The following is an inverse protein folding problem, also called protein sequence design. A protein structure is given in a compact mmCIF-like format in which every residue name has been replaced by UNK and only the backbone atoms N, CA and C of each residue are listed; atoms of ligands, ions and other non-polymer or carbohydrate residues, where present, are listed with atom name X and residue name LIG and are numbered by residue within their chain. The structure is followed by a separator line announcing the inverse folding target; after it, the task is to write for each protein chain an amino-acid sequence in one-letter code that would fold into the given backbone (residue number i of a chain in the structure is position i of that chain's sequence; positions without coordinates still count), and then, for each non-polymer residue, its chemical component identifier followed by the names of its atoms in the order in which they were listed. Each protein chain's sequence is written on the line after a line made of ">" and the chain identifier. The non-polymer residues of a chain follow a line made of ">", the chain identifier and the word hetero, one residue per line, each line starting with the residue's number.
data_IF_498528949589
#
_entry.id   IF_498528949589
#
_cell.length_a   1.000
_cell.length_b   1.000
_cell.length_c   1.000
_cell.angle_alpha   90.00
_cell.angle_beta   90.00
_cell.angle_gamma   90.00
#
_symmetry.space_group_name_H-M   'P 1'
#
loop_
_entity.id
_entity.type
_entity.pdbx_description
1 polymer ?
#
# COMPACT_ATOMS: atom_id res chain seq x y z
N UNK A 1 -3.68 17.32 -43.10
CA UNK A 1 -4.13 15.67 -41.94
C UNK A 1 -3.11 15.13 -40.96
N UNK A 2 -2.35 16.43 -40.30
CA UNK A 2 -1.46 16.32 -39.34
C UNK A 2 -1.32 16.91 -37.89
N UNK A 3 -2.33 16.41 -37.13
CA UNK A 3 -3.47 17.46 -35.97
C UNK A 3 -3.36 16.34 -34.91
N UNK A 4 -3.38 15.43 -35.14
CA UNK A 4 -3.69 13.93 -34.32
C UNK A 4 -2.39 13.38 -33.08
N UNK A 5 -1.57 13.54 -33.33
CA UNK A 5 -0.19 12.80 -32.56
C UNK A 5 0.46 13.74 -31.34
N UNK A 6 -0.25 14.75 -31.06
CA UNK A 6 0.03 15.64 -30.06
C UNK A 6 -0.51 15.20 -28.88
N UNK A 7 -0.95 13.92 -28.42
CA UNK A 7 -2.25 13.47 -26.99
C UNK A 7 -1.72 12.82 -26.16
N UNK A 8 -0.51 12.08 -26.23
CA UNK A 8 0.05 11.26 -25.09
C UNK A 8 1.04 11.55 -24.24
N UNK A 9 0.78 13.05 -23.96
CA UNK A 9 1.91 13.56 -22.97
C UNK A 9 1.30 13.13 -21.35
N UNK A 10 2.38 13.16 -20.83
CA UNK A 10 1.58 13.45 -19.01
C UNK A 10 0.78 12.10 -18.43
N UNK A 11 1.66 10.98 -17.99
CA UNK A 11 0.83 9.86 -17.12
C UNK A 11 2.02 8.94 -16.79
N UNK A 12 3.10 9.38 -16.80
CA UNK A 12 4.15 7.89 -16.36
C UNK A 12 5.62 8.26 -15.68
N UNK A 13 5.23 9.70 -15.03
CA UNK A 13 6.35 10.36 -13.81
C UNK A 13 5.53 10.49 -12.57
N UNK A 14 5.31 9.49 -12.34
CA UNK A 14 4.27 10.30 -10.76
C UNK A 14 4.58 8.82 -10.13
N UNK A 15 5.98 7.49 -10.66
CA UNK A 15 6.60 6.50 -9.70
C UNK A 15 7.91 6.79 -9.48
N UNK A 16 8.32 7.37 -7.94
CA UNK A 16 9.47 7.13 -7.50
C UNK A 16 9.50 7.95 -6.10
N UNK A 17 9.02 9.26 -5.83
CA UNK A 17 9.36 10.19 -4.89
C UNK A 17 8.15 9.76 -3.75
N UNK A 18 8.68 8.77 -2.58
CA UNK A 18 8.01 8.18 -2.18
C UNK A 18 7.82 6.92 -1.63
N UNK A 19 9.20 6.16 -1.23
CA UNK A 19 10.33 5.47 -0.75
C UNK A 19 10.47 6.01 0.97
N UNK A 20 9.12 6.66 1.82
CA UNK A 20 9.02 6.73 2.98
C UNK A 20 9.49 5.08 3.39
N UNK A 21 10.05 4.92 4.20
CA UNK A 21 10.72 3.57 5.13
C UNK A 21 9.01 3.43 5.52
N UNK A 22 8.62 2.33 6.03
CA UNK A 22 7.90 1.41 6.41
C UNK A 22 8.53 1.71 7.80
N UNK A 23 6.97 2.33 8.35
CA UNK A 23 7.21 2.50 10.13
C UNK A 23 5.73 3.18 10.54
N UNK A 24 5.25 3.33 11.46
CA UNK A 24 4.39 3.72 12.02
C UNK A 24 3.66 5.16 11.47
N UNK A 25 4.57 6.70 12.05
CA UNK A 25 4.60 7.29 10.87
C UNK A 25 3.83 7.42 9.54
N UNK A 26 4.52 6.86 8.90
CA UNK A 26 4.55 6.72 7.24
C UNK A 26 3.10 5.97 7.26
N UNK A 27 2.82 4.85 8.11
CA UNK A 27 1.61 4.40 8.00
C UNK A 27 0.75 4.93 7.84
N UNK A 28 0.57 6.15 8.90
CA UNK A 28 -0.35 6.64 9.59
C UNK A 28 -0.17 8.07 8.47
N UNK A 29 0.28 8.26 7.98
CA UNK A 29 0.48 9.50 7.15
C UNK A 29 -0.18 8.89 5.30
N UNK A 30 -0.13 7.75 5.70
CA UNK A 30 -0.69 6.85 4.03
C UNK A 30 -1.73 7.00 3.81
N UNK A 31 -2.58 6.90 4.68
CA UNK A 31 -4.18 7.42 4.81
C UNK A 31 -4.64 8.45 4.35
N UNK A 32 -3.84 9.01 4.41
CA UNK A 32 -4.39 10.35 4.03
C UNK A 32 -4.40 11.15 2.15
N UNK A 33 -3.16 9.94 1.64
CA UNK A 33 -2.88 10.27 0.27
C UNK A 33 -3.72 9.48 -0.65
N UNK A 34 -3.68 9.49 -1.85
CA UNK A 34 -4.37 8.67 -2.81
C UNK A 34 -3.33 7.12 -3.50
N UNK A 35 -2.34 7.54 -3.06
CA UNK A 35 -1.64 6.26 -3.33
C UNK A 35 -1.50 5.24 -1.45
N UNK A 36 -2.14 5.77 -0.85
CA UNK A 36 -2.11 4.97 0.76
C UNK A 36 -2.42 3.50 1.10
N UNK A 37 -4.21 3.49 0.21
CA UNK A 37 -4.06 1.98 -0.19
C UNK A 37 -3.12 1.05 -0.68
N UNK A 38 -2.43 0.83 -1.56
CA UNK A 38 -1.66 0.43 -2.14
C UNK A 38 -0.32 0.35 -1.42
N UNK A 39 0.27 1.01 -0.81
CA UNK A 39 1.12 1.08 0.19
C UNK A 39 1.13 0.45 1.20
N UNK A 40 -0.02 0.28 2.27
CA UNK A 40 -0.39 0.15 3.32
C UNK A 40 -0.62 -1.63 2.92
N UNK A 41 -1.42 -2.03 1.76
CA UNK A 41 -1.42 -3.34 1.52
C UNK A 41 -0.35 -4.07 0.66
N UNK A 42 0.65 -3.05 0.93
CA UNK A 42 2.03 -3.81 0.51
C UNK A 42 2.87 -4.02 1.87
N UNK A 43 2.77 -3.08 2.79
CA UNK A 43 3.20 -3.12 3.92
C UNK A 43 2.99 -4.42 4.64
N UNK A 44 1.14 -4.74 4.85
CA UNK A 44 0.79 -5.53 5.56
C UNK A 44 0.99 -7.14 4.60
N UNK A 45 1.49 -7.10 3.58
CA UNK A 45 2.00 -8.59 2.66
C UNK A 45 3.37 -8.50 2.77
N UNK A 46 4.09 -7.99 3.43
CA UNK A 46 5.37 -7.84 3.41
C UNK A 46 5.88 -8.78 4.71
N UNK A 47 6.58 -9.86 4.16
CA UNK A 47 7.15 -11.05 5.41
C UNK A 47 8.35 -10.52 5.93
N UNK A 48 9.25 -9.65 5.22
CA UNK A 48 10.02 -9.06 5.42
C UNK A 48 9.98 -7.59 6.73
N UNK A 49 8.83 -7.39 6.73
CA UNK A 49 8.41 -6.55 8.16
C UNK A 49 8.19 -6.62 9.49
N UNK A 50 8.41 -5.98 10.59
CA UNK A 50 8.07 -6.45 11.68
C UNK A 50 6.54 -6.64 11.87
N UNK A 51 5.91 -7.80 12.36
CA UNK A 51 4.70 -8.15 12.33
C UNK A 51 4.07 -6.76 13.18
N UNK A 52 4.26 -6.01 13.92
CA UNK A 52 3.04 -4.81 14.61
C UNK A 52 3.44 -3.89 13.24
N UNK A 53 4.39 -3.30 12.65
CA UNK A 53 4.15 -2.77 11.33
C UNK A 53 3.04 -3.11 10.20
N UNK A 54 2.96 -4.47 9.72
CA UNK A 54 1.77 -5.30 9.19
C UNK A 54 0.84 -4.99 9.96
N UNK A 55 0.44 -5.03 10.76
CA UNK A 55 -0.39 -5.06 12.07
C UNK A 55 -1.24 -3.71 11.88
N UNK A 56 -0.30 -2.71 11.99
CA UNK A 56 -0.66 -1.19 11.60
C UNK A 56 -0.94 -0.47 10.62
N UNK A 57 -0.36 -1.24 10.22
CA UNK A 57 -1.40 -0.98 8.69
C UNK A 57 -2.66 -1.81 7.73
N UNK A 58 -2.54 -3.22 8.45
CA UNK A 58 -4.13 -3.67 8.07
C UNK A 58 -5.09 -3.10 9.34
N UNK A 59 -4.91 -2.33 10.53
CA UNK A 59 -5.80 -1.31 11.18
C UNK A 59 -5.76 -0.15 10.72
N UNK A 60 -5.05 0.75 9.63
CA UNK A 60 -5.65 1.30 8.94
C UNK A 60 -6.17 1.25 7.71
N UNK A 61 -6.02 0.02 7.26
CA UNK A 61 -6.88 -0.14 5.97
C UNK A 61 -8.55 -0.51 6.07
N UNK A 62 -8.58 -0.74 7.48
CA UNK A 62 -10.10 -1.31 8.36
C UNK A 62 -10.23 0.15 8.31
N UNK A 63 -10.15 0.62 9.16
CA UNK A 63 -10.41 2.25 9.61
C UNK A 63 -10.66 3.14 8.28
N UNK A 64 -10.21 2.83 6.69
CA UNK A 64 -10.33 3.51 5.64
C UNK A 64 -11.43 2.44 5.31
N UNK A 65 -12.15 1.44 5.21
CA UNK A 65 -13.33 0.44 4.70
C UNK A 65 -12.71 -0.36 3.89
N UNK A 66 -11.91 -0.78 3.89
CA UNK A 66 -11.30 -1.79 3.10
C UNK A 66 -10.67 -2.84 4.30
N UNK A 67 -11.75 -3.95 5.26
CA UNK A 67 -11.92 -4.88 5.58
C UNK A 67 -11.81 -5.78 4.32
N UNK A 68 -12.58 -5.91 3.73
CA UNK A 68 -11.97 -7.50 2.52
C UNK A 68 -11.12 -7.20 2.01
N UNK A 69 -10.18 -6.04 1.65
CA UNK A 69 -8.50 -6.41 1.46
C UNK A 69 -7.78 -6.89 2.39
N UNK A 70 -7.96 -6.82 3.58
CA UNK A 70 -7.03 -7.00 4.85
C UNK A 70 -7.69 -8.41 5.06
N UNK A 71 -8.81 -8.98 4.61
CA UNK A 71 -8.87 -9.98 5.12
C UNK A 71 -8.96 -10.83 4.01
N UNK A 72 -8.39 -10.50 2.58
CA UNK A 72 -8.14 -11.47 1.43
C UNK A 72 -6.36 -11.48 1.82
N UNK A 73 -6.05 -10.77 2.21
CA UNK A 73 -4.20 -10.46 2.40
C UNK A 73 -4.11 -11.27 3.54
N UNK A 74 -5.09 -11.42 4.88
CA UNK A 74 -4.45 -12.22 6.24
C UNK A 74 -4.57 -13.76 5.61
N UNK A 75 -5.87 -14.43 4.91
CA UNK A 75 -5.91 -15.62 3.70
C UNK A 75 -5.05 -15.81 3.36
N UNK A 76 -4.60 -15.39 2.67
CA UNK A 76 -2.50 -15.82 1.47
C UNK A 76 -2.03 -15.58 2.21
N UNK A 77 -1.67 -14.88 3.78
CA UNK A 77 -0.55 -15.00 4.38
C UNK A 77 0.35 -16.39 4.36
N UNK A 78 1.77 -16.17 4.60
CA UNK A 78 2.06 -17.67 4.88
C UNK A 78 2.08 -18.53 5.91
N UNK A 79 2.38 -19.34 6.34
CA UNK A 79 2.35 -20.21 7.59
C UNK A 79 2.90 -19.66 8.56
N UNK A 80 4.14 -19.63 8.38
CA UNK A 80 5.32 -19.20 9.33
C UNK A 80 4.89 -17.53 9.41
N UNK A 81 4.41 -16.63 8.58
CA UNK A 81 4.12 -15.12 9.26
C UNK A 81 2.82 -15.32 9.65
N UNK A 82 2.12 -15.72 9.83
CA UNK A 82 0.66 -16.70 11.07
C UNK A 82 0.80 -16.38 12.14
N UNK A 83 2.25 -17.18 12.38
CA UNK A 83 2.17 -17.69 14.06
C UNK A 83 3.31 -16.62 14.66
N UNK A 84 4.15 -15.79 14.20
CA UNK A 84 4.86 -14.54 15.02
C UNK A 84 3.83 -13.77 15.71
#
# INVERSE_FOLDING_TARGET
>A
MFTRVLLIAVVALGLSTGCGKTNHENIDKWTRTSKGPGKLDKALRDEGHDPDLSAHAAANMIRMGNDPDVRRALDEMSQPRRVQ
#
